data_IF_948657759796
#
_entry.id   IF_948657759796
#
_cell.length_a   1.000
_cell.length_b   1.000
_cell.length_c   1.000
_cell.angle_alpha   90.00
_cell.angle_beta   90.00
_cell.angle_gamma   90.00
#
_symmetry.space_group_name_H-M   'P 1'
#
loop_
_entity.id
_entity.type
_entity.pdbx_description
1 polymer ?
#
# COMPACT_ATOMS: atom_id res chain seq x y z
N UNK A 1 -11.12 -24.93 -10.15
CA UNK A 1 -10.27 -24.76 -11.10
C UNK A 1 -9.15 -24.07 -10.51
N UNK A 2 -8.03 -24.29 -10.07
CA UNK A 2 -6.87 -23.61 -9.93
C UNK A 2 -5.89 -23.31 -11.30
N UNK A 3 -6.17 -22.41 -11.58
CA UNK A 3 -5.70 -21.46 -12.76
C UNK A 3 -4.04 -21.81 -12.60
N UNK A 4 -3.46 -22.26 -13.82
CA UNK A 4 -2.09 -22.47 -13.63
C UNK A 4 -1.51 -21.30 -14.08
N UNK A 5 -0.84 -20.82 -12.80
CA UNK A 5 0.53 -19.78 -12.67
C UNK A 5 1.09 -19.75 -13.48
N UNK A 6 1.07 -18.58 -14.56
CA UNK A 6 2.22 -18.49 -15.23
C UNK A 6 3.48 -18.07 -14.94
N UNK A 7 4.42 -18.76 -14.58
CA UNK A 7 5.62 -18.53 -13.43
C UNK A 7 6.37 -17.00 -14.23
N UNK A 8 6.04 -16.98 -15.37
CA UNK A 8 7.01 -15.54 -15.77
C UNK A 8 6.13 -14.34 -15.55
N UNK A 9 4.78 -14.09 -15.12
CA UNK A 9 4.36 -12.87 -14.90
C UNK A 9 4.80 -12.36 -13.65
N UNK A 10 5.02 -11.04 -13.78
CA UNK A 10 5.27 -10.35 -12.46
C UNK A 10 3.78 -10.37 -11.19
N UNK A 11 3.84 -10.05 -10.51
CA UNK A 11 3.03 -10.45 -9.35
C UNK A 11 3.65 -9.14 -8.60
N UNK A 12 2.44 -8.49 -7.82
CA UNK A 12 2.60 -7.46 -7.18
C UNK A 12 2.23 -7.55 -5.77
N UNK A 13 2.17 -7.71 -4.53
CA UNK A 13 1.48 -7.88 -3.55
C UNK A 13 1.23 -6.84 -2.59
N UNK A 14 -0.16 -5.81 -3.10
CA UNK A 14 -0.13 -4.40 -2.03
C UNK A 14 -0.80 -4.81 -0.87
N UNK A 15 -0.48 -3.88 0.00
CA UNK A 15 -1.06 -3.51 1.65
C UNK A 15 -1.22 -2.14 1.21
N UNK A 16 -1.97 -1.73 2.56
CA UNK A 16 -2.19 -0.30 2.22
C UNK A 16 -2.88 -0.06 4.22
N UNK A 17 -2.03 1.49 4.74
CA UNK A 17 -2.77 1.23 6.23
C UNK A 17 -3.05 2.92 5.88
N UNK A 18 -4.46 2.73 7.11
CA UNK A 18 -5.44 4.38 6.63
C UNK A 18 -5.39 5.03 7.79
N UNK A 19 -5.72 6.30 7.87
CA UNK A 19 -6.17 6.97 9.10
C UNK A 19 -7.62 6.14 9.41
N UNK A 20 -8.16 5.55 8.84
CA UNK A 20 -9.77 4.72 8.90
C UNK A 20 -10.12 4.41 7.23
N UNK A 21 -11.34 4.14 7.45
CA UNK A 21 -12.01 2.79 6.29
C UNK A 21 -12.45 3.54 5.32
N UNK A 22 -13.08 5.31 5.25
CA UNK A 22 -13.59 5.68 4.31
C UNK A 22 -12.69 7.27 3.89
N UNK A 23 -12.24 7.01 2.16
CA UNK A 23 -12.14 8.07 1.67
C UNK A 23 -12.41 9.08 1.39
N UNK A 24 -13.99 8.99 1.69
CA UNK A 24 -15.04 10.03 1.23
C UNK A 24 -15.24 10.69 2.16
N UNK A 25 -14.84 10.23 3.73
CA UNK A 25 -15.11 11.13 4.89
C UNK A 25 -13.78 11.46 5.37
N UNK A 26 -12.62 12.01 4.15
CA UNK A 26 -11.19 12.00 4.55
C UNK A 26 -10.32 11.37 4.89
N UNK A 27 -10.45 10.15 4.94
CA UNK A 27 -9.60 9.16 5.27
C UNK A 27 -8.20 9.03 4.58
N UNK A 28 -7.12 8.80 4.62
CA UNK A 28 -5.78 9.35 3.94
C UNK A 28 -4.97 7.42 4.02
N UNK A 29 -4.55 7.18 3.05
CA UNK A 29 -3.66 6.31 3.10
C UNK A 29 -2.34 6.62 4.33
N UNK A 30 -1.27 6.27 4.80
CA UNK A 30 -0.32 6.60 5.44
C UNK A 30 1.10 5.52 5.66
N UNK A 31 0.39 4.65 5.05
CA UNK A 31 2.00 3.32 5.07
C UNK A 31 1.22 2.48 3.21
N UNK A 32 2.14 2.33 2.71
CA UNK A 32 1.93 1.28 1.69
C UNK A 32 3.18 0.33 1.85
N UNK A 33 2.90 -1.03 1.48
CA UNK A 33 3.94 -2.15 1.61
C UNK A 33 3.47 -2.77 0.26
N UNK A 34 4.90 -2.93 -1.02
CA UNK A 34 4.22 -3.83 -1.62
C UNK A 34 5.44 -4.56 -1.88
N UNK A 35 5.56 -5.96 -2.52
CA UNK A 35 6.83 -6.68 -2.68
C UNK A 35 6.10 -7.42 -4.06
N UNK A 36 7.58 -7.58 -5.22
CA UNK A 36 7.15 -7.68 -6.29
C UNK A 36 7.63 -9.52 -6.42
N UNK A 37 6.98 -10.23 -6.90
CA UNK A 37 7.60 -11.26 -7.16
C UNK A 37 7.27 -11.87 -8.73
N UNK A 38 8.50 -12.79 -9.11
CA UNK A 38 8.52 -13.31 -10.66
C UNK A 38 9.11 -14.63 -10.15
N UNK A 39 8.60 -15.86 -10.87
CA UNK A 39 9.26 -17.10 -10.48
C UNK A 39 8.83 -17.53 -9.43
N UNK A 40 8.00 -17.03 -8.61
CA UNK A 40 7.93 -17.69 -7.47
C UNK A 40 9.31 -16.76 -6.35
N UNK A 41 10.43 -15.96 -7.28
CA UNK A 41 10.46 -15.28 -6.30
C UNK A 41 10.55 -13.94 -6.20
N UNK A 42 11.19 -13.46 -4.88
CA UNK A 42 11.11 -12.07 -4.41
C UNK A 42 12.30 -10.84 -5.19
N UNK A 43 11.63 -10.04 -5.62
CA UNK A 43 12.46 -9.29 -7.13
C UNK A 43 12.69 -7.97 -6.45
N UNK A 44 11.30 -7.22 -5.84
CA UNK A 44 11.81 -5.85 -5.13
C UNK A 44 11.00 -5.65 -4.22
N UNK A 45 11.15 -4.67 -3.12
CA UNK A 45 9.89 -4.14 -1.89
C UNK A 45 9.76 -2.85 -2.43
N UNK A 46 8.82 -2.20 -2.24
CA UNK A 46 8.19 -0.52 -2.12
C UNK A 46 7.55 -0.35 -0.62
N UNK A 47 8.76 -0.18 0.64
CA UNK A 47 7.54 0.07 1.61
C UNK A 47 7.89 1.62 2.20
N UNK A 48 6.94 2.37 2.45
CA UNK A 48 7.26 3.89 2.71
C UNK A 48 5.29 4.04 3.98
N UNK A 49 6.25 4.95 4.71
CA UNK A 49 4.86 5.80 5.57
C UNK A 49 4.73 6.54 4.68
N UNK A 50 3.51 7.50 4.78
CA UNK A 50 3.32 8.69 4.09
C UNK A 50 2.43 9.70 4.90
N UNK A 51 3.12 10.86 4.78
CA UNK A 51 2.70 12.16 5.37
C UNK A 51 1.25 12.31 5.03
N UNK A 52 0.40 12.62 6.49
CA UNK A 52 -0.67 12.80 5.81
C UNK A 52 -1.46 14.14 6.17
N UNK A 53 -2.58 14.83 6.08
CA UNK A 53 -3.09 15.87 6.99
C UNK A 53 -3.88 15.69 7.43
N UNK A 54 -4.25 14.49 7.94
CA UNK A 54 -5.14 14.27 9.07
C UNK A 54 -4.46 13.59 10.40
N UNK A 55 -4.88 14.08 11.44
CA UNK A 55 -4.49 13.01 12.91
C UNK A 55 -4.98 11.59 12.37
N UNK A 56 -4.55 10.31 12.53
CA UNK A 56 -4.68 9.20 12.91
C UNK A 56 -5.33 8.80 14.28
N UNK A 57 -6.82 8.49 14.26
CA UNK A 57 -7.64 8.22 14.86
C UNK A 57 -7.23 6.76 16.02
N UNK A 58 -7.33 6.90 17.33
CA UNK A 58 -6.38 5.84 18.38
C UNK A 58 -7.49 4.37 17.59
N UNK A 59 -8.30 4.53 16.75
CA UNK A 59 -8.95 2.78 16.93
C UNK A 59 -7.80 2.92 15.67
N UNK A 60 -7.63 3.16 15.01
CA UNK A 60 -6.78 2.81 13.75
C UNK A 60 -5.22 2.38 14.06
N UNK A 61 -4.95 3.45 14.85
CA UNK A 61 -3.34 3.39 15.78
C UNK A 61 -3.41 1.95 16.11
N UNK A 62 -4.55 1.94 16.96
CA UNK A 62 -4.46 0.46 17.60
C UNK A 62 -4.60 -1.11 16.92
N UNK A 63 -4.80 -0.79 15.49
CA UNK A 63 -4.76 -1.95 14.34
C UNK A 63 -3.43 -1.88 14.01
N UNK A 64 -2.88 -0.95 13.57
CA UNK A 64 -1.82 -1.01 12.39
C UNK A 64 -0.23 -0.49 13.38
N UNK A 65 -0.46 0.64 14.62
CA UNK A 65 0.74 0.73 15.00
C UNK A 65 1.31 1.77 14.85
N UNK A 66 0.76 2.74 14.13
CA UNK A 66 1.46 3.69 13.49
C UNK A 66 0.92 4.92 13.87
N UNK A 67 1.50 5.61 14.63
CA UNK A 67 1.20 7.29 15.34
C UNK A 67 1.38 8.52 14.35
N UNK A 68 0.45 9.30 14.69
CA UNK A 68 0.89 11.06 14.14
C UNK A 68 2.68 11.55 13.96
N UNK A 69 3.49 11.27 14.92
CA UNK A 69 4.60 11.15 14.95
C UNK A 69 5.88 10.58 14.53
N UNK A 70 5.33 9.70 13.82
CA UNK A 70 5.73 8.75 12.87
C UNK A 70 5.54 9.17 11.29
N UNK A 71 4.69 9.96 10.69
CA UNK A 71 4.69 10.32 9.70
C UNK A 71 5.40 11.39 9.45
N UNK A 72 5.68 12.37 10.44
CA UNK A 72 6.49 13.74 10.68
C UNK A 72 7.84 13.70 9.51
N UNK A 73 7.98 14.67 8.70
CA UNK A 73 8.70 14.46 7.53
C UNK A 73 8.90 13.41 7.06
N UNK A 74 7.96 12.59 6.35
CA UNK A 74 7.91 11.60 5.54
C UNK A 74 7.31 12.06 3.95
N UNK A 75 7.70 11.54 3.61
CA UNK A 75 7.33 11.97 1.93
C UNK A 75 5.88 12.31 2.11
N UNK A 76 4.98 13.10 0.93
CA UNK A 76 3.51 13.87 0.56
C UNK A 76 3.36 12.44 -0.14
N UNK A 77 1.44 12.78 -0.28
CA UNK A 77 1.28 11.77 -0.89
C UNK A 77 1.59 11.24 -2.51
N UNK A 78 2.24 13.07 -3.36
CA UNK A 78 1.97 13.54 -4.51
C UNK A 78 3.73 13.23 -4.83
N UNK A 79 4.69 12.89 -3.89
CA UNK A 79 5.88 11.94 -4.00
C UNK A 79 5.71 10.38 -4.09
N UNK A 80 5.00 9.79 -3.57
CA UNK A 80 4.98 8.60 -3.50
C UNK A 80 4.06 7.95 -4.17
N UNK A 81 2.95 8.79 -5.02
CA UNK A 81 1.43 7.58 -5.89
C UNK A 81 2.44 7.42 -7.22
N UNK A 82 3.35 8.53 -7.50
CA UNK A 82 4.16 8.25 -9.03
C UNK A 82 5.03 7.01 -8.49
N UNK A 83 5.89 6.81 -7.74
CA UNK A 83 6.74 5.81 -7.59
C UNK A 83 6.11 4.80 -7.40
N UNK A 84 5.63 4.90 -6.59
CA UNK A 84 4.25 3.51 -6.49
C UNK A 84 3.50 2.80 -7.66
N UNK A 85 3.12 3.91 -8.76
CA UNK A 85 2.46 3.73 -10.09
C UNK A 85 3.58 3.22 -10.71
N UNK A 86 4.79 3.58 -10.86
CA UNK A 86 6.24 3.28 -11.73
C UNK A 86 6.33 1.47 -10.73
N UNK A 87 6.42 1.60 -9.36
CA UNK A 87 6.63 0.41 -9.31
C UNK A 87 5.44 -0.95 -9.49
N UNK A 88 4.40 -0.74 -9.87
CA UNK A 88 3.46 -1.82 -10.34
C UNK A 88 3.30 -1.65 -11.25
N UNK A 89 3.75 -1.06 -12.33
CA UNK A 89 3.14 -1.18 -13.94
C UNK A 89 3.38 -2.42 -13.87
N UNK A 90 2.46 -2.56 -15.20
CA UNK A 90 2.68 -3.72 -15.79
C UNK A 90 2.69 -5.56 -15.21
N UNK A 91 2.72 -4.83 -13.81
CA UNK A 91 1.98 -6.44 -12.95
C UNK A 91 0.74 -6.49 -12.59
N UNK A 92 0.14 -7.49 -12.38
CA UNK A 92 -0.72 -8.45 -11.65
C UNK A 92 -0.14 -7.79 -10.22
N UNK A 93 -1.59 -7.16 -9.98
CA UNK A 93 -1.78 -6.31 -8.26
C UNK A 93 -2.43 -7.64 -7.51
N UNK A 94 -2.32 -7.93 -6.24
CA UNK A 94 -2.75 -9.05 -5.35
C UNK A 94 -2.82 -8.15 -4.41
N UNK A 95 -4.12 -8.22 -3.45
CA UNK A 95 -4.14 -7.83 -2.38
C UNK A 95 -5.10 -8.66 -1.68
N UNK A 96 -5.51 -8.64 0.02
CA UNK A 96 -6.67 -9.72 0.33
C UNK A 96 -7.70 -8.44 0.39
N UNK A 97 -8.03 -7.36 0.13
CA UNK A 97 -8.89 -6.70 0.55
C UNK A 97 -8.80 -5.58 -1.22
N UNK A 98 -8.41 -6.12 -1.94
CA UNK A 98 -8.24 -5.41 -3.29
C UNK A 98 -8.77 -4.13 -3.64
N UNK A 99 -10.50 -4.60 -3.28
CA UNK A 99 -11.49 -2.93 -3.32
C UNK A 99 -10.96 -1.74 -2.83
N UNK A 100 -10.51 -1.71 -1.51
CA UNK A 100 -10.16 -0.96 -0.39
C UNK A 100 -8.78 -0.47 -0.91
N UNK A 101 -8.03 -1.53 -1.04
CA UNK A 101 -6.56 -0.96 -1.27
C UNK A 101 -6.28 -0.07 -2.91
N UNK A 102 -7.56 -0.36 -3.24
CA UNK A 102 -7.49 0.58 -4.56
C UNK A 102 -8.58 1.83 -4.74
N UNK A 103 -9.44 2.23 -4.18
CA UNK A 103 -10.22 2.91 -3.19
C UNK A 103 -9.91 4.43 -3.26
#
# INVERSE_FOLDING_TARGET
MIGSVNRQERYVVLDVETTGLSPWKGDRVIEIGAVAIEGGDLMDEFSTLIQAPRAIPFSASQIHGITDEMLIGRPTPEEVFPALDAFIRDSILVAHNAQFDLA
#
